data_IF_688814325138
#
_entry.id   IF_688814325138
#
_cell.length_a   1.000
_cell.length_b   1.000
_cell.length_c   1.000
_cell.angle_alpha   90.00
_cell.angle_beta   90.00
_cell.angle_gamma   90.00
#
_symmetry.space_group_name_H-M   'P 1'
#
loop_
_entity.id
_entity.type
_entity.pdbx_description
1 polymer ?
#
# COMPACT_ATOMS: atom_id res chain seq x y z
N UNK A 1 14.71 -10.18 13.77
CA UNK A 1 14.27 -9.07 13.43
C UNK A 1 13.23 -9.47 12.57
N UNK A 2 12.01 -8.37 13.01
CA UNK A 2 10.49 -8.61 11.90
C UNK A 2 10.76 -7.89 10.97
N UNK A 3 11.03 -8.73 9.86
CA UNK A 3 10.70 -8.39 8.35
C UNK A 3 10.08 -7.37 7.60
N UNK A 4 10.14 -5.93 8.59
CA UNK A 4 8.39 -5.38 7.39
C UNK A 4 8.66 -5.11 6.47
N UNK A 5 7.93 -4.92 5.23
CA UNK A 5 8.09 -4.71 4.23
C UNK A 5 7.65 -2.97 3.97
N UNK A 6 8.18 -2.66 3.13
CA UNK A 6 8.32 -1.08 2.50
C UNK A 6 8.92 -0.88 1.50
N UNK A 7 7.83 -0.10 0.93
CA UNK A 7 8.61 0.44 -0.44
C UNK A 7 9.85 1.25 -0.80
N UNK A 8 10.45 0.91 -1.29
CA UNK A 8 12.14 1.99 -1.76
C UNK A 8 11.57 3.03 -2.07
N UNK A 9 12.43 4.19 -1.78
CA UNK A 9 11.70 5.91 -2.52
C UNK A 9 11.86 5.70 -3.46
N UNK A 10 12.70 4.96 -4.28
CA UNK A 10 12.69 4.52 -6.25
C UNK A 10 11.06 3.73 -6.74
N UNK A 11 10.70 2.65 -5.87
CA UNK A 11 9.56 2.14 -6.25
C UNK A 11 7.85 3.49 -5.06
N UNK A 12 8.39 4.31 -4.75
CA UNK A 12 7.34 4.71 -3.79
C UNK A 12 7.15 6.26 -5.19
N UNK A 13 8.38 6.77 -5.78
CA UNK A 13 8.57 7.61 -6.45
C UNK A 13 7.61 7.31 -7.72
N UNK A 14 7.06 6.20 -8.12
CA UNK A 14 6.02 5.70 -9.48
C UNK A 14 5.10 5.74 -9.13
N UNK A 15 4.82 5.41 -7.90
CA UNK A 15 3.45 5.01 -6.92
C UNK A 15 3.01 5.84 -6.95
N UNK A 16 3.64 7.09 -6.25
CA UNK A 16 2.60 8.38 -5.70
C UNK A 16 2.17 9.18 -6.64
N UNK A 17 2.65 9.23 -7.74
CA UNK A 17 1.63 9.97 -8.48
C UNK A 17 0.63 9.63 -9.29
N UNK A 18 -0.14 8.03 -9.21
CA UNK A 18 -0.76 7.27 -9.08
C UNK A 18 -2.00 7.07 -8.30
N UNK A 19 -1.74 7.45 -7.55
CA UNK A 19 -2.57 8.10 -5.79
C UNK A 19 -3.80 9.03 -6.01
N UNK A 20 -4.79 8.67 -5.68
CA UNK A 20 -5.73 9.68 -6.32
C UNK A 20 -5.56 11.36 -5.60
N UNK A 21 -5.81 12.26 -6.40
CA UNK A 21 -5.54 13.40 -5.43
C UNK A 21 -6.31 14.67 -4.82
N UNK A 22 -6.70 15.10 -4.49
CA UNK A 22 -7.99 15.92 -4.12
C UNK A 22 -9.25 15.49 -4.17
N UNK A 23 -9.30 14.37 -2.87
CA UNK A 23 -10.21 13.57 -1.99
C UNK A 23 -10.85 14.42 -1.36
N UNK A 24 -12.59 14.77 -1.51
CA UNK A 24 -13.28 15.35 -0.02
C UNK A 24 -13.07 14.96 0.87
N UNK A 25 -13.03 15.10 2.24
CA UNK A 25 -13.35 14.47 3.29
C UNK A 25 -12.13 15.02 4.16
N UNK A 26 -11.81 13.51 5.22
CA UNK A 26 -10.48 14.04 5.92
C UNK A 26 -8.92 13.44 5.25
N UNK A 27 -8.09 14.28 5.14
CA UNK A 27 -6.80 14.02 4.94
C UNK A 27 -6.44 12.94 4.95
N UNK A 28 -5.78 11.99 4.11
CA UNK A 28 -5.29 10.99 4.25
C UNK A 28 -4.33 10.70 5.12
N UNK A 29 -3.59 9.46 6.29
CA UNK A 29 -2.99 8.90 6.83
C UNK A 29 -1.65 8.79 5.46
N UNK A 30 -1.06 8.59 6.02
CA UNK A 30 0.34 8.39 5.14
C UNK A 30 0.25 7.42 3.86
N UNK A 31 0.14 7.48 2.53
CA UNK A 31 -0.29 6.15 1.97
C UNK A 31 1.01 5.34 1.42
N UNK A 32 2.22 5.94 1.91
CA UNK A 32 3.61 4.79 1.52
C UNK A 32 3.33 3.88 2.63
N UNK A 33 3.03 3.85 4.15
CA UNK A 33 3.03 3.51 5.19
C UNK A 33 1.96 2.33 5.35
N UNK A 34 0.69 2.87 4.08
CA UNK A 34 -0.81 2.25 4.87
C UNK A 34 -0.33 1.22 3.23
N UNK A 35 0.59 1.89 2.26
CA UNK A 35 0.40 0.37 1.00
C UNK A 35 1.53 -0.21 1.35
N UNK A 36 2.59 -0.22 2.08
CA UNK A 36 3.42 -1.07 2.32
C UNK A 36 2.98 -1.68 3.48
N UNK A 37 1.74 -1.68 4.54
CA UNK A 37 1.21 -2.52 5.60
C UNK A 37 -0.06 -3.60 4.64
N UNK A 38 0.08 -3.32 3.70
CA UNK A 38 -1.31 -3.76 2.57
C UNK A 38 -0.35 -4.89 2.07
N UNK A 39 0.61 -4.50 1.74
CA UNK A 39 1.83 -5.80 1.12
C UNK A 39 2.56 -7.08 2.05
N UNK A 40 2.42 -5.87 3.28
CA UNK A 40 3.40 -6.82 4.26
C UNK A 40 2.08 -7.75 4.47
N UNK A 41 0.61 -7.44 4.69
CA UNK A 41 -0.13 -8.35 5.03
C UNK A 41 -0.44 -9.41 3.88
N UNK A 42 -0.43 -8.80 2.50
CA UNK A 42 -0.74 -9.85 1.26
C UNK A 42 0.89 -11.12 1.41
N UNK A 43 1.91 -10.30 1.85
CA UNK A 43 3.12 -11.67 2.06
C UNK A 43 3.24 -12.71 3.27
N UNK A 44 2.48 -12.36 4.28
CA UNK A 44 1.68 -12.80 5.05
C UNK A 44 0.71 -13.98 4.98
N UNK A 45 0.52 -14.18 4.10
CA UNK A 45 -0.85 -14.86 3.76
C UNK A 45 -1.93 -13.91 3.84
N UNK A 46 -2.63 -13.08 3.66
CA UNK A 46 -3.86 -12.34 3.97
C UNK A 46 -4.11 -12.08 5.42
N UNK A 47 -3.28 -12.35 6.28
CA UNK A 47 -3.74 -12.03 7.97
C UNK A 47 -3.75 -10.76 8.22
N UNK A 48 -5.00 -9.88 7.69
CA UNK A 48 -4.39 -8.66 8.13
C UNK A 48 -4.62 -8.13 9.80
N UNK A 49 -5.00 -9.28 10.13
CA UNK A 49 -5.02 -9.22 11.82
C UNK A 49 -3.62 -9.06 12.54
N UNK A 50 -2.81 -9.86 11.45
CA UNK A 50 -1.25 -10.10 12.19
C UNK A 50 0.03 -8.85 11.84
N UNK A 51 -1.01 -8.08 11.06
CA UNK A 51 -0.17 -6.75 10.45
C UNK A 51 0.02 -5.70 11.92
N UNK A 52 1.22 -5.70 12.34
CA UNK A 52 1.46 -4.85 13.38
C UNK A 52 0.95 -3.14 13.38
N UNK A 53 -0.08 -3.26 14.29
CA UNK A 53 -0.82 -1.66 14.35
C UNK A 53 0.00 -0.34 14.28
N UNK A 54 1.16 -0.82 15.01
CA UNK A 54 2.75 0.72 15.63
C UNK A 54 2.75 0.74 14.35
N UNK A 55 3.02 -0.09 13.37
CA UNK A 55 3.64 0.11 12.10
C UNK A 55 3.45 0.58 11.19
N UNK A 56 2.30 0.21 11.07
CA UNK A 56 1.44 0.22 9.58
C UNK A 56 -0.02 1.18 9.98
N UNK A 57 -0.31 1.01 10.80
CA UNK A 57 -1.74 1.57 11.56
C UNK A 57 -2.57 0.66 11.57
N UNK A 58 -3.88 0.94 11.71
CA UNK A 58 -4.95 0.07 12.30
C UNK A 58 -5.41 -0.94 10.82
N UNK A 59 -5.72 -1.99 11.26
CA UNK A 59 -6.36 -3.28 10.24
C UNK A 59 -7.42 -2.85 9.43
N UNK A 60 -8.16 -2.26 10.02
CA UNK A 60 -9.68 -1.56 9.20
C UNK A 60 -9.45 -0.56 8.07
N UNK A 61 -7.70 0.59 8.32
CA UNK A 61 -7.43 1.48 7.43
C UNK A 61 -7.03 0.66 5.91
N UNK A 62 -6.36 0.05 6.30
CA UNK A 62 -5.25 -1.42 5.23
C UNK A 62 -6.44 -1.49 4.86
N UNK A 63 -7.33 -3.09 5.08
CA UNK A 63 -8.95 -3.50 4.52
C UNK A 63 -9.65 -2.38 3.43
N UNK A 64 -9.72 -1.43 4.14
CA UNK A 64 -10.75 -0.37 3.61
C UNK A 64 -9.98 0.00 2.34
N UNK A 65 -8.94 0.79 2.86
CA UNK A 65 -8.03 1.08 1.83
C UNK A 65 -7.53 -0.23 -0.15
N UNK A 66 -7.58 -1.49 0.31
CA UNK A 66 -7.44 -2.62 -0.44
C UNK A 66 -8.75 -2.68 -1.34
N UNK A 67 -9.88 -2.96 -0.65
CA UNK A 67 -11.31 -2.79 -1.41
C UNK A 67 -11.47 -1.79 -2.35
N UNK A 68 -10.97 -0.30 -1.48
CA UNK A 68 -11.65 0.78 -2.60
C UNK A 68 -10.55 1.14 -3.47
N UNK A 69 -9.38 0.71 -3.62
CA UNK A 69 -8.20 0.83 -4.56
C UNK A 69 -8.54 0.20 -5.93
N UNK A 70 -9.11 -1.58 -5.14
CA UNK A 70 -9.13 -2.55 -5.99
C UNK A 70 -10.68 -2.22 -6.99
N UNK A 71 -11.75 -1.57 -6.21
CA UNK A 71 -12.97 -1.00 -6.92
C UNK A 71 -12.79 -0.54 -8.25
N UNK A 72 -11.30 0.43 -7.82
CA UNK A 72 -10.89 1.75 -9.16
C UNK A 72 -9.76 1.31 -10.18
N UNK A 73 -9.70 0.26 -9.93
CA UNK A 73 -8.20 -0.36 -10.92
C UNK A 73 -6.98 0.28 -10.64
N UNK A 74 -6.95 0.83 -9.60
CA UNK A 74 -5.91 1.25 -8.84
C UNK A 74 -4.42 0.54 -8.61
N UNK A 75 -4.91 -0.90 -7.95
CA UNK A 75 -3.66 -1.66 -8.02
C UNK A 75 -3.10 -2.54 -9.14
N UNK A 76 -3.78 -2.67 -10.19
CA UNK A 76 -3.62 -3.02 -12.04
C UNK A 76 -2.48 -1.67 -11.71
N UNK A 77 -2.89 0.06 -11.89
CA UNK A 77 -1.60 0.79 -12.47
C UNK A 77 -0.90 0.93 -11.54
N UNK A 78 -0.45 0.60 -10.08
CA UNK A 78 0.43 -0.31 -9.15
C UNK A 78 1.24 -0.76 -9.84
N UNK A 79 0.48 -2.20 -10.19
CA UNK A 79 1.41 -3.12 -10.60
C UNK A 79 2.27 -2.96 -12.43
N UNK A 80 1.56 -2.47 -12.90
CA UNK A 80 2.31 -2.03 -14.27
C UNK A 80 3.20 -0.93 -14.17
N UNK A 81 3.34 0.20 -13.11
CA UNK A 81 4.29 0.90 -13.09
C UNK A 81 5.25 -0.08 -12.08
N UNK A 82 5.55 -1.36 -11.57
CA UNK A 82 6.91 -1.56 -10.43
C UNK A 82 7.17 -2.60 -11.48
N UNK A 83 5.95 -3.49 -12.42
CA UNK A 83 6.70 -4.92 -13.38
C UNK A 83 7.49 -4.65 -14.29
N UNK A 84 7.73 -3.25 -14.81
CA UNK A 84 8.89 -3.16 -15.27
C UNK A 84 10.44 -3.30 -15.39
N UNK A 85 10.29 -3.67 -13.93
CA UNK A 85 11.96 -3.67 -13.37
C UNK A 85 11.58 -5.00 -13.07
N UNK A 86 12.37 -6.46 -13.33
CA UNK A 86 13.37 -7.11 -12.40
C UNK A 86 13.95 -6.51 -12.63
N UNK A 87 14.77 -6.42 -11.04
CA UNK A 87 16.04 -6.06 -10.43
C UNK A 87 17.59 -6.45 -11.17
N UNK A 88 17.77 -4.92 -11.67
CA UNK A 88 18.86 -5.29 -12.21
C UNK A 88 20.07 -4.99 -11.34
#
# INVERSE_FOLDING_TARGET
>A
MKDFFWFSDAQWARIEPLLPTGTRGKARVDDRRVLSGIVHALKCGGRWADCPREVYGPKKTLYNRFVRWAERGIWEEIFGALAGEEDA
#
